data_IF_437840023697
#
_entry.id   IF_437840023697
#
_cell.length_a   1.000
_cell.length_b   1.000
_cell.length_c   1.000
_cell.angle_alpha   90.00
_cell.angle_beta   90.00
_cell.angle_gamma   90.00
#
_symmetry.space_group_name_H-M   'P 1'
#
loop_
_entity.id
_entity.type
_entity.pdbx_description
1 polymer ?
#
# COMPACT_ATOMS: atom_id res chain seq x y z
N UNK A 1 11.99 34.56 -23.45
CA UNK A 1 12.90 33.29 -22.98
C UNK A 1 11.57 32.83 -21.89
N UNK A 2 10.73 31.77 -22.56
CA UNK A 2 9.89 30.75 -21.44
C UNK A 2 10.92 29.85 -20.71
N UNK A 3 11.38 30.01 -19.50
CA UNK A 3 11.91 29.14 -18.54
C UNK A 3 10.61 28.19 -18.29
N UNK A 4 10.29 27.42 -18.87
CA UNK A 4 9.39 25.76 -18.77
C UNK A 4 9.69 25.44 -18.04
N UNK A 5 9.17 25.43 -16.51
CA UNK A 5 9.47 24.47 -15.97
C UNK A 5 8.62 23.29 -15.74
N UNK A 6 7.79 22.58 -17.01
CA UNK A 6 7.00 21.81 -17.04
C UNK A 6 8.51 20.62 -17.68
N UNK A 7 8.31 19.27 -16.93
CA UNK A 7 8.72 18.10 -17.66
C UNK A 7 8.34 18.06 -18.90
N UNK A 8 9.28 17.64 -19.23
CA UNK A 8 9.22 17.01 -20.80
C UNK A 8 7.89 16.02 -21.03
N UNK A 9 7.38 15.87 -21.83
CA UNK A 9 5.83 15.19 -21.89
C UNK A 9 6.37 13.36 -22.32
N UNK A 10 7.78 13.30 -22.77
CA UNK A 10 7.96 12.03 -22.60
C UNK A 10 8.49 11.33 -21.60
N UNK A 11 9.17 12.42 -20.35
CA UNK A 11 9.56 11.71 -19.28
C UNK A 11 7.92 11.60 -18.49
N UNK A 12 7.13 12.28 -18.34
CA UNK A 12 5.63 11.97 -17.48
C UNK A 12 5.36 11.00 -18.13
N UNK A 13 4.79 10.09 -19.40
CA UNK A 13 4.34 9.25 -20.27
C UNK A 13 5.16 7.82 -19.75
N UNK A 14 6.62 7.85 -19.29
CA UNK A 14 7.48 7.02 -18.78
C UNK A 14 7.08 6.94 -17.27
N UNK A 15 6.51 7.80 -16.59
CA UNK A 15 6.56 7.85 -15.44
C UNK A 15 5.42 7.38 -14.92
N UNK A 16 4.12 7.05 -15.91
CA UNK A 16 2.65 6.62 -15.92
C UNK A 16 3.31 5.43 -16.08
N UNK A 17 4.20 4.86 -17.21
CA UNK A 17 3.78 3.67 -17.75
C UNK A 17 4.56 2.80 -16.58
N UNK A 18 6.17 3.55 -16.09
CA UNK A 18 6.71 2.80 -14.98
C UNK A 18 5.37 2.60 -13.66
N UNK A 19 4.79 3.79 -13.29
CA UNK A 19 4.11 4.02 -11.93
C UNK A 19 2.96 2.39 -12.43
N UNK A 20 2.12 2.46 -13.67
CA UNK A 20 0.82 1.48 -13.65
C UNK A 20 1.42 -0.10 -13.32
N UNK A 21 3.07 -0.20 -14.46
CA UNK A 21 3.45 -1.60 -14.45
C UNK A 21 4.27 -2.00 -13.00
N UNK A 22 4.79 -1.06 -12.28
CA UNK A 22 4.92 -1.58 -10.96
C UNK A 22 3.78 -1.57 -10.23
N UNK A 23 2.34 -0.55 -10.11
CA UNK A 23 1.57 -1.13 -9.44
C UNK A 23 1.06 -2.86 -9.69
N UNK A 24 0.74 -3.13 -11.09
CA UNK A 24 0.29 -4.35 -11.62
C UNK A 24 0.90 -5.31 -10.81
N UNK A 25 2.06 -5.08 -10.95
CA UNK A 25 3.69 -6.44 -10.26
C UNK A 25 2.78 -6.34 -8.92
N UNK A 26 3.11 -5.23 -8.02
CA UNK A 26 2.96 -5.26 -6.74
C UNK A 26 1.39 -6.16 -6.30
N UNK A 27 -0.05 -5.96 -7.04
CA UNK A 27 -1.28 -6.11 -6.82
C UNK A 27 -0.86 -7.73 -7.08
N UNK A 28 -0.02 -8.17 -8.27
CA UNK A 28 -0.02 -9.76 -8.47
C UNK A 28 0.45 -10.28 -7.24
N UNK A 29 2.05 -9.58 -6.55
CA UNK A 29 2.82 -9.95 -5.37
C UNK A 29 1.47 -10.15 -4.28
N UNK A 30 1.28 -9.25 -4.45
CA UNK A 30 0.45 -9.61 -2.90
C UNK A 30 -0.61 -10.19 -2.67
N UNK A 31 -1.77 -10.65 -4.20
CA UNK A 31 -2.66 -11.39 -4.26
C UNK A 31 -1.82 -12.87 -4.01
N UNK A 32 -0.98 -12.94 -4.81
CA UNK A 32 0.28 -14.19 -4.36
C UNK A 32 -0.04 -14.48 -2.50
N UNK A 33 0.91 -13.54 -2.14
CA UNK A 33 0.85 -13.49 -0.71
C UNK A 33 -0.49 -14.02 0.00
N UNK A 34 -1.23 -13.44 0.09
CA UNK A 34 -2.65 -13.83 0.15
C UNK A 34 -3.21 -15.14 0.02
N UNK A 35 -2.96 -15.36 -1.07
CA UNK A 35 -3.33 -17.14 -1.71
C UNK A 35 -2.04 -18.25 -0.58
N UNK A 36 -1.10 -17.54 -0.59
CA UNK A 36 0.27 -18.47 0.32
C UNK A 36 -0.77 -18.19 1.78
N UNK A 37 -0.86 -17.29 2.12
CA UNK A 37 -1.74 -17.21 3.41
C UNK A 37 -2.90 -18.06 3.89
N UNK A 38 -3.70 -18.07 2.38
CA UNK A 38 -5.00 -19.00 2.27
C UNK A 38 -4.62 -20.43 2.36
N UNK A 39 -3.92 -20.79 1.72
CA UNK A 39 -3.43 -22.56 1.88
C UNK A 39 -2.85 -22.65 2.50
N UNK A 40 -1.77 -22.04 3.77
CA UNK A 40 -0.94 -22.64 4.43
C UNK A 40 -2.05 -23.27 5.31
N UNK A 41 -2.19 -24.66 5.67
CA UNK A 41 -2.82 -25.35 6.65
C UNK A 41 -2.33 -25.76 7.76
N UNK A 42 -1.24 -25.27 8.02
CA UNK A 42 -0.78 -25.47 9.51
C UNK A 42 -2.08 -25.11 10.33
N UNK A 43 -2.61 -26.17 11.24
CA UNK A 43 -3.42 -25.53 12.43
C UNK A 43 -3.34 -25.02 13.88
N UNK A 44 -1.58 -25.25 13.74
CA UNK A 44 -0.92 -24.44 15.19
C UNK A 44 -0.79 -22.59 14.73
N UNK A 45 -0.97 -22.24 13.33
CA UNK A 45 -1.15 -21.17 13.45
C UNK A 45 -2.45 -20.38 13.11
N UNK A 46 -3.77 -21.10 13.22
CA UNK A 46 -4.95 -20.82 12.39
C UNK A 46 -5.47 -18.77 12.94
N UNK A 47 -5.04 -18.75 13.98
CA UNK A 47 -5.10 -17.45 14.70
C UNK A 47 -4.09 -16.46 14.34
N UNK A 48 -2.83 -16.70 14.35
CA UNK A 48 -1.83 -15.49 13.74
C UNK A 48 -1.88 -15.28 12.31
N UNK A 49 -2.78 -16.87 11.25
CA UNK A 49 -2.86 -16.30 9.42
C UNK A 49 -4.36 -15.39 9.92
N UNK A 50 -5.17 -14.70 10.81
CA UNK A 50 -5.95 -14.22 9.92
C UNK A 50 -5.15 -12.93 10.46
N UNK A 51 -4.67 -12.28 11.57
CA UNK A 51 -4.02 -11.06 11.52
C UNK A 51 -3.28 -11.00 10.38
N UNK A 52 -2.59 -11.67 9.92
CA UNK A 52 -1.52 -12.25 8.49
C UNK A 52 -2.05 -11.80 7.72
N UNK A 53 -3.27 -11.90 7.48
CA UNK A 53 -3.98 -11.91 6.25
C UNK A 53 -5.04 -10.47 5.97
N UNK A 54 -5.26 -9.88 7.60
CA UNK A 54 -5.74 -8.50 7.49
C UNK A 54 -4.60 -7.75 7.48
N UNK A 55 -3.69 -7.98 8.38
CA UNK A 55 -2.62 -7.23 7.75
C UNK A 55 -2.33 -7.11 5.95
N UNK A 56 -1.97 -8.02 5.44
CA UNK A 56 -1.75 -8.22 3.79
C UNK A 56 -2.87 -7.60 2.85
N UNK A 57 -4.16 -7.83 3.90
CA UNK A 57 -5.40 -7.49 2.82
C UNK A 57 -5.23 -5.53 2.80
N UNK A 58 -5.22 -5.08 4.36
CA UNK A 58 -4.82 -3.53 4.42
C UNK A 58 -3.42 -3.34 3.69
N UNK A 59 -2.63 -3.81 3.90
CA UNK A 59 -1.40 -3.17 2.80
C UNK A 59 -1.91 -3.24 1.17
N UNK A 60 -2.47 -4.45 0.81
CA UNK A 60 -3.28 -4.21 -0.64
C UNK A 60 -4.09 -3.34 -0.50
N UNK A 61 -5.34 -2.95 0.05
CA UNK A 61 -5.95 -1.59 0.33
C UNK A 61 -4.79 -0.32 0.16
N UNK A 62 -4.29 -0.58 0.90
CA UNK A 62 -3.35 0.91 1.03
C UNK A 62 -2.66 0.93 -0.56
N UNK A 63 -2.29 0.22 -0.80
CA UNK A 63 -1.13 0.07 -1.99
C UNK A 63 -1.85 0.36 -3.45
N UNK A 64 -3.68 0.03 -3.24
CA UNK A 64 -4.43 0.37 -4.14
C UNK A 64 -4.90 1.46 -4.13
N UNK A 65 -4.85 2.07 -2.81
CA UNK A 65 -5.62 3.74 -3.29
C UNK A 65 -4.43 4.51 -3.46
N UNK A 66 -3.01 4.32 -2.99
CA UNK A 66 -2.03 5.25 -3.60
C UNK A 66 -2.07 5.01 -4.93
N UNK A 67 -2.14 3.34 -5.97
CA UNK A 67 -2.11 3.95 -7.28
C UNK A 67 -3.29 4.40 -7.93
N UNK A 68 -4.32 4.15 -6.97
CA UNK A 68 -5.54 4.79 -8.03
C UNK A 68 -5.53 6.32 -7.68
N UNK A 69 -4.76 6.28 -6.87
CA UNK A 69 -4.89 8.13 -6.59
C UNK A 69 -3.68 8.85 -7.42
N UNK A 70 -2.89 8.16 -7.69
CA UNK A 70 -1.29 8.76 -7.83
C UNK A 70 -1.27 9.84 -8.03
N UNK A 71 -1.01 10.82 -7.39
CA UNK A 71 -0.67 12.22 -7.83
C UNK A 71 0.84 12.42 -8.32
N UNK A 72 0.32 12.91 -9.40
CA UNK A 72 2.20 13.51 -10.06
C UNK A 72 2.77 14.14 -9.62
N UNK A 73 3.63 13.52 -8.30
CA UNK A 73 4.93 13.84 -7.32
C UNK A 73 5.72 14.77 -8.50
N UNK A 74 5.73 15.74 -9.11
CA UNK A 74 6.50 16.38 -10.02
C UNK A 74 7.31 17.39 -9.04
N UNK A 75 7.74 17.04 -7.54
CA UNK A 75 8.83 17.57 -6.39
C UNK A 75 9.45 19.13 -6.84
N UNK A 76 9.51 19.27 -8.34
CA UNK A 76 10.39 20.39 -8.55
C UNK A 76 9.40 21.93 -9.25
N UNK A 77 8.45 21.71 -8.31
CA UNK A 77 7.33 23.28 -8.68
C UNK A 77 6.29 22.97 -7.52
N UNK A 78 6.73 22.84 -6.29
CA UNK A 78 5.49 23.19 -5.08
C UNK A 78 4.09 23.08 -5.42
N UNK A 79 3.79 22.31 -6.82
CA UNK A 79 2.48 22.41 -6.81
C UNK A 79 2.12 20.60 -7.17
N UNK A 80 1.09 20.01 -6.45
CA UNK A 80 0.98 18.50 -6.27
C UNK A 80 -0.43 18.65 -7.10
N UNK A 81 -0.51 18.24 -8.32
CA UNK A 81 -1.56 17.92 -9.07
C UNK A 81 -1.82 16.38 -9.46
N UNK A 82 -2.83 16.09 -9.31
CA UNK A 82 -3.00 14.50 -9.35
C UNK A 82 -4.37 14.90 -10.67
N UNK A 83 -4.60 14.44 -11.70
CA UNK A 83 -5.09 14.34 -12.51
C UNK A 83 -5.95 12.79 -12.74
N UNK A 84 -5.87 12.24 -11.52
CA UNK A 84 -6.62 10.90 -11.40
C UNK A 84 -8.27 10.83 -11.64
N UNK A 85 -8.86 9.74 -11.66
CA UNK A 85 -10.16 9.85 -11.74
C UNK A 85 -11.07 10.59 -10.22
N UNK A 86 -10.35 9.68 -9.55
CA UNK A 86 -10.25 9.59 -7.80
C UNK A 86 -10.16 11.45 -7.53
N UNK A 87 -8.97 11.95 -7.62
CA UNK A 87 -8.57 13.82 -7.39
C UNK A 87 -10.32 14.44 -7.95
N UNK A 88 -10.85 13.44 -8.78
CA UNK A 88 -12.15 14.25 -9.43
C UNK A 88 -12.70 14.51 -7.92
N UNK A 89 -13.10 13.79 -7.53
CA UNK A 89 -14.02 13.26 -6.18
C UNK A 89 -13.22 13.43 -4.79
N UNK A 90 -11.85 13.30 -4.31
CA UNK A 90 -11.49 13.86 -3.63
C UNK A 90 -10.18 14.73 -3.72
N UNK A 91 -10.19 15.98 -3.33
CA UNK A 91 -9.10 16.67 -2.95
C UNK A 91 -7.88 16.17 -2.19
N UNK A 92 -6.97 17.07 -2.57
CA UNK A 92 -5.20 16.25 -2.16
C UNK A 92 -5.09 16.40 -0.58
N UNK A 93 -5.44 17.35 0.22
CA UNK A 93 -6.16 16.96 1.56
C UNK A 93 -6.51 15.77 1.95
N UNK A 94 -8.15 15.36 1.91
CA UNK A 94 -8.86 14.82 2.26
C UNK A 94 -7.95 12.99 1.68
N UNK A 95 -7.67 13.13 0.58
CA UNK A 95 -6.13 12.01 0.28
C UNK A 95 -5.63 11.45 1.20
N UNK A 96 -4.69 12.75 1.59
CA UNK A 96 -3.44 12.18 2.03
C UNK A 96 -4.12 12.29 3.61
N UNK A 97 -4.48 12.45 4.55
CA UNK A 97 -5.45 12.36 5.32
C UNK A 97 -5.85 10.58 5.40
N UNK A 98 -6.80 10.00 4.19
CA UNK A 98 -7.35 9.30 4.19
C UNK A 98 -5.77 7.82 3.96
N UNK A 99 -5.11 8.37 3.46
CA UNK A 99 -3.59 7.37 3.42
C UNK A 99 -3.14 7.24 4.70
N UNK A 100 -2.94 8.21 5.37
CA UNK A 100 -2.48 8.42 6.65
C UNK A 100 -3.25 7.34 7.65
N UNK A 101 -4.90 7.54 7.79
CA UNK A 101 -5.21 6.76 8.37
C UNK A 101 -5.36 4.93 7.94
N UNK A 102 -5.25 4.93 6.85
CA UNK A 102 -5.05 3.14 6.19
C UNK A 102 -3.61 2.87 6.54
N UNK A 103 -2.24 4.31 6.87
CA UNK A 103 -0.73 3.77 6.94
C UNK A 103 -0.79 3.16 8.47
N UNK A 104 -2.03 4.36 9.68
CA UNK A 104 -1.89 3.61 10.67
C UNK A 104 -2.48 2.35 10.71
N UNK A 105 -3.56 1.85 10.41
CA UNK A 105 -4.22 1.24 10.05
C UNK A 105 -3.43 -0.50 9.87
N UNK A 106 -2.43 -0.27 8.81
CA UNK A 106 -1.39 -1.30 8.50
C UNK A 106 -0.36 -1.64 10.08
N UNK A 107 -0.25 -0.15 10.56
CA UNK A 107 0.82 -0.28 11.17
C UNK A 107 0.64 -1.29 12.34
N UNK A 108 -0.93 -0.56 12.94
CA UNK A 108 -1.45 -1.48 14.05
C UNK A 108 -1.48 -2.97 13.56
N UNK A 109 -1.83 -3.21 12.52
CA UNK A 109 -1.78 -5.26 12.07
C UNK A 109 -0.90 -5.54 12.37
N UNK A 110 0.46 -4.74 11.90
CA UNK A 110 1.59 -5.52 11.63
C UNK A 110 1.89 -5.23 13.80
N UNK A 111 1.41 -4.43 14.20
CA UNK A 111 2.28 -4.10 15.84
C UNK A 111 1.13 -5.76 16.54
N UNK A 112 0.07 -5.91 15.99
CA UNK A 112 -0.93 -6.89 16.69
C UNK A 112 -0.13 -8.18 16.06
N UNK A 113 0.15 -8.57 14.61
CA UNK A 113 1.04 -9.43 14.32
C UNK A 113 1.83 -10.34 14.78
N UNK A 114 3.13 -8.89 15.47
CA UNK A 114 4.35 -9.53 16.41
C UNK A 114 3.96 -9.87 17.58
N UNK A 115 2.85 -8.79 18.15
CA UNK A 115 2.50 -9.30 19.58
C UNK A 115 2.10 -10.54 19.78
N UNK A 116 1.04 -11.18 18.75
CA UNK A 116 0.90 -12.18 18.95
C UNK A 116 2.04 -13.40 18.51
N UNK A 117 3.03 -13.13 17.36
CA UNK A 117 3.57 -14.49 17.12
C UNK A 117 4.60 -14.48 18.17
N UNK A 118 4.70 -13.24 19.46
CA UNK A 118 5.97 -12.97 20.36
C UNK A 118 5.10 -14.35 21.51
N UNK A 119 3.84 -13.86 21.68
CA UNK A 119 3.11 -14.92 23.23
C UNK A 119 3.04 -16.11 22.84
N UNK A 120 2.41 -16.59 21.43
CA UNK A 120 2.76 -17.95 20.91
C UNK A 120 3.87 -18.86 21.13
N UNK A 121 5.13 -17.90 20.57
CA UNK A 121 6.55 -18.24 21.08
C UNK A 121 6.76 -18.54 22.36
N UNK A 122 6.44 -17.70 23.23
CA UNK A 122 6.56 -18.10 24.65
C UNK A 122 5.84 -18.93 25.38
N UNK A 123 4.71 -19.01 25.21
CA UNK A 123 3.78 -20.38 25.29
C UNK A 123 4.30 -21.74 24.92
N UNK A 124 4.59 -21.58 23.75
CA UNK A 124 5.09 -22.81 23.37
C UNK A 124 6.98 -23.30 23.97
N UNK A 125 7.91 -22.25 24.66
CA UNK A 125 9.20 -21.88 25.39
C UNK A 125 9.09 -22.45 26.64
N UNK A 126 7.69 -23.04 27.45
CA UNK A 126 7.35 -23.37 28.74
C UNK A 126 7.12 -24.38 28.74
N UNK A 127 6.72 -25.30 27.67
CA UNK A 127 6.51 -26.56 27.92
C UNK A 127 7.64 -27.57 27.82
#
# INVERSE_FOLDING_TARGET
NMNSTDLPEARRDVIVLVHHITGAVFFIVNLFVCLLIIIDSDPRGKSYRKYLFSLQASSTIFDLFSNVYTPFMLVNGRLIYSESFLAKHIDMVGFVAIEALLFAEVINFYFICVYYRRNVSLLIGEK
#
